data_IF_359751402824
#
_entry.id   IF_359751402824
#
_cell.length_a   1.000
_cell.length_b   1.000
_cell.length_c   1.000
_cell.angle_alpha   90.00
_cell.angle_beta   90.00
_cell.angle_gamma   90.00
#
_symmetry.space_group_name_H-M   'P 1'
#
loop_
_entity.id
_entity.type
_entity.pdbx_description
1 polymer ?
#
# COMPACT_ATOMS: atom_id res chain seq x y z
N UNK A 1 8.27 -4.07 -19.75
CA UNK A 1 9.89 -3.49 -19.37
C UNK A 1 8.98 -1.98 -19.06
N UNK A 2 7.98 -2.33 -20.09
CA UNK A 2 6.69 -0.51 -20.19
C UNK A 2 6.21 -0.66 -19.27
N UNK A 3 5.86 -1.90 -18.45
CA UNK A 3 4.92 -1.73 -16.65
C UNK A 3 5.49 -0.77 -16.18
N UNK A 4 6.43 -1.40 -15.30
CA UNK A 4 7.79 -1.14 -14.53
C UNK A 4 8.02 0.59 -14.55
N UNK A 5 8.49 1.34 -15.81
CA UNK A 5 8.12 2.52 -15.60
C UNK A 5 6.91 3.35 -15.45
N UNK A 6 5.84 2.98 -14.92
CA UNK A 6 4.53 3.11 -14.30
C UNK A 6 4.55 3.60 -12.38
N UNK A 7 5.60 2.28 -11.87
CA UNK A 7 5.79 2.47 -10.75
C UNK A 7 6.55 3.25 -10.17
N UNK A 8 5.56 3.77 -9.16
CA UNK A 8 6.07 4.33 -8.24
C UNK A 8 6.34 4.18 -6.73
N UNK A 9 7.70 4.06 -6.73
CA UNK A 9 8.51 3.82 -5.32
C UNK A 9 8.06 4.57 -4.10
N UNK A 10 7.68 4.52 -2.98
CA UNK A 10 7.59 5.74 -2.08
C UNK A 10 7.59 4.59 -0.57
N UNK A 11 7.71 5.66 0.65
CA UNK A 11 7.80 4.98 1.76
C UNK A 11 6.75 4.13 1.79
N UNK A 12 7.07 3.57 3.19
CA UNK A 12 5.88 2.57 3.39
C UNK A 12 4.92 3.11 4.30
N UNK A 13 5.13 4.28 5.26
CA UNK A 13 3.78 5.32 5.51
C UNK A 13 3.63 5.88 4.64
N UNK A 14 3.89 6.37 3.24
CA UNK A 14 3.19 7.00 2.69
C UNK A 14 2.17 6.23 1.51
N UNK A 15 2.53 4.93 1.28
CA UNK A 15 2.00 3.88 0.96
C UNK A 15 0.39 3.75 1.59
N UNK A 16 1.12 3.50 2.68
CA UNK A 16 -0.20 3.32 4.01
C UNK A 16 -1.50 4.74 3.78
N UNK A 17 -0.95 6.07 4.04
CA UNK A 17 -2.40 6.94 3.80
C UNK A 17 -2.69 7.12 2.79
N UNK A 18 -2.05 6.73 1.83
CA UNK A 18 -2.64 6.61 0.30
C UNK A 18 -4.13 4.95 0.54
N UNK A 19 -3.66 4.42 1.10
CA UNK A 19 -4.81 3.09 1.17
C UNK A 19 -5.85 3.61 2.03
N UNK A 20 -5.20 4.18 3.51
CA UNK A 20 -6.52 5.01 3.78
C UNK A 20 -7.49 6.58 3.52
N UNK A 21 -6.70 7.21 2.61
CA UNK A 21 -7.11 8.23 1.93
C UNK A 21 -7.77 8.16 0.98
N UNK A 22 -7.91 6.75 0.16
CA UNK A 22 -9.03 5.79 -0.40
C UNK A 22 -9.79 5.11 -0.32
N UNK A 23 -9.97 5.51 1.12
CA UNK A 23 -11.56 4.94 1.92
C UNK A 23 -11.25 3.88 2.37
N UNK A 24 -10.21 2.65 2.53
CA UNK A 24 -10.34 1.71 2.75
C UNK A 24 -10.22 2.33 4.80
N UNK A 25 -11.07 1.31 5.52
CA UNK A 25 -11.42 1.40 7.03
C UNK A 25 -10.35 1.68 7.87
N UNK A 26 -9.18 0.79 7.20
CA UNK A 26 -7.93 0.13 7.80
C UNK A 26 -6.62 -0.49 7.26
N UNK A 27 -5.73 -0.01 7.50
CA UNK A 27 -4.78 -0.70 6.24
C UNK A 27 -3.29 -0.42 7.81
N UNK A 28 -2.37 -1.78 7.28
CA UNK A 28 -1.08 -2.26 8.00
C UNK A 28 0.01 -2.57 7.17
N UNK A 29 0.64 -3.19 7.58
CA UNK A 29 1.87 -3.67 6.98
C UNK A 29 2.42 -4.72 7.57
N UNK A 30 1.62 -6.43 6.61
CA UNK A 30 1.50 -7.52 7.80
C UNK A 30 3.44 -8.33 7.29
N UNK A 31 3.77 -8.08 6.41
CA UNK A 31 5.32 -8.32 6.34
C UNK A 31 6.12 -7.14 5.39
N UNK A 32 7.54 -7.13 6.20
CA UNK A 32 8.42 -6.76 5.21
C UNK A 32 9.74 -6.91 5.47
N UNK A 33 10.16 -7.41 4.09
CA UNK A 33 12.01 -8.20 3.83
C UNK A 33 12.05 -6.82 2.74
N UNK A 34 13.26 -6.10 3.48
CA UNK A 34 14.37 -5.19 2.36
C UNK A 34 13.11 -3.87 1.70
N UNK A 35 13.49 -3.86 0.07
CA UNK A 35 12.20 -3.11 -0.53
C UNK A 35 11.04 -3.91 -0.60
N UNK A 36 11.20 -5.05 -0.53
CA UNK A 36 9.52 -5.54 -0.55
C UNK A 36 8.57 -5.42 1.28
N UNK A 37 7.32 -5.14 0.72
CA UNK A 37 6.30 -5.08 1.60
C UNK A 37 4.80 -5.54 1.55
N UNK A 38 4.24 -6.47 2.50
CA UNK A 38 2.67 -6.85 1.81
C UNK A 38 2.04 -6.06 2.72
N UNK A 39 0.95 -5.72 2.39
CA UNK A 39 -0.18 -4.77 3.04
C UNK A 39 -1.34 -5.40 3.03
N UNK A 40 -1.74 -5.37 4.46
CA UNK A 40 -3.07 -5.63 4.50
C UNK A 40 -4.59 -4.31 4.26
N UNK A 41 -5.34 -4.21 4.03
CA UNK A 41 -6.52 -3.29 3.77
C UNK A 41 -7.84 -3.87 3.86
N UNK A 42 -8.52 -3.13 4.85
CA UNK A 42 -9.84 -3.62 4.79
C UNK A 42 -11.01 -2.81 4.45
N UNK A 43 -11.52 -2.83 3.16
CA UNK A 43 -12.69 -1.82 2.66
C UNK A 43 -14.16 -2.02 3.36
N UNK A 44 -14.53 -1.66 4.10
CA UNK A 44 -15.62 -1.88 4.76
C UNK A 44 -16.62 -1.47 3.71
N UNK A 45 -17.41 -2.60 3.68
CA UNK A 45 -18.28 -2.88 2.31
C UNK A 45 -19.76 -2.02 3.24
N UNK A 46 -20.35 -1.10 2.38
CA UNK A 46 -21.87 -0.47 2.42
C UNK A 46 -22.82 -1.36 1.78
#
# INVERSE_FOLDING_TARGET
YHRTSFDQTAPLNEQMDWLLAEGFSKADCIFKYLNFAVFFAVKQGV
#
